data_IF_209876465879
#
_entry.id   IF_209876465879
#
_cell.length_a   1.000
_cell.length_b   1.000
_cell.length_c   1.000
_cell.angle_alpha   90.00
_cell.angle_beta   90.00
_cell.angle_gamma   90.00
#
_symmetry.space_group_name_H-M   'P 1'
#
loop_
_entity.id
_entity.type
_entity.pdbx_description
1 polymer ?
#
# COMPACT_ATOMS: atom_id res chain seq x y z
N UNK A 1 37.69 20.81 46.67
CA UNK A 1 37.94 19.85 46.25
C UNK A 1 36.33 18.48 46.10
N UNK A 2 35.88 18.48 45.38
CA UNK A 2 34.59 17.38 45.46
C UNK A 2 34.20 17.28 43.97
N UNK A 3 34.52 16.39 43.51
CA UNK A 3 34.81 15.53 42.26
C UNK A 3 33.29 15.19 41.78
N UNK A 4 32.76 15.66 40.67
CA UNK A 4 31.47 15.20 39.90
C UNK A 4 31.81 13.88 39.02
N UNK A 5 30.56 12.94 39.40
CA UNK A 5 31.31 11.85 38.82
C UNK A 5 31.03 11.72 36.98
N UNK A 6 31.76 11.16 36.48
CA UNK A 6 31.17 11.13 35.10
C UNK A 6 30.53 9.79 35.05
N UNK A 7 29.45 9.33 34.76
CA UNK A 7 28.74 7.67 34.99
C UNK A 7 27.36 7.95 33.96
N UNK A 8 27.50 8.42 32.65
CA UNK A 8 26.39 7.93 31.71
C UNK A 8 27.01 8.22 30.29
N UNK A 9 27.86 7.83 29.64
CA UNK A 9 28.16 8.30 28.14
C UNK A 9 28.04 6.42 28.07
N UNK A 10 26.60 5.80 28.09
CA UNK A 10 26.27 4.95 27.00
C UNK A 10 26.26 5.04 25.97
N UNK A 11 27.72 4.11 25.38
CA UNK A 11 27.96 4.23 23.65
C UNK A 11 27.07 3.48 22.88
N UNK A 12 26.04 4.56 22.24
CA UNK A 12 25.05 3.91 21.20
C UNK A 12 26.09 3.57 20.04
N UNK A 13 26.40 2.35 19.82
CA UNK A 13 26.72 1.67 18.77
C UNK A 13 26.09 2.07 17.58
N UNK A 14 26.25 3.09 16.95
CA UNK A 14 26.45 3.15 15.47
C UNK A 14 25.12 2.11 14.78
N UNK A 15 24.19 2.26 14.26
CA UNK A 15 23.39 1.62 13.69
C UNK A 15 24.14 1.04 12.59
N UNK A 16 24.61 0.17 11.89
CA UNK A 16 25.22 -0.64 10.93
C UNK A 16 24.23 -1.18 9.84
N UNK A 17 24.37 0.02 8.49
CA UNK A 17 23.51 -0.67 7.71
C UNK A 17 24.37 -0.95 6.07
N UNK A 18 23.72 -1.79 5.65
CA UNK A 18 24.59 -2.72 4.76
C UNK A 18 24.15 -2.18 3.28
N UNK A 19 24.86 -1.78 2.06
CA UNK A 19 24.47 -1.38 0.89
C UNK A 19 25.11 -2.26 -0.25
N UNK A 20 24.66 -2.81 -0.90
CA UNK A 20 24.59 -3.67 -2.48
C UNK A 20 24.09 -2.81 -3.54
N UNK A 21 25.16 -2.76 -4.28
CA UNK A 21 24.68 -2.29 -5.60
C UNK A 21 26.00 -2.56 -6.68
N UNK A 22 25.77 -2.95 -7.86
CA UNK A 22 27.22 -3.32 -8.50
C UNK A 22 27.63 -1.96 -9.08
N UNK A 23 27.11 -0.71 -9.59
CA UNK A 23 27.42 0.45 -9.19
C UNK A 23 27.81 0.92 -8.23
N UNK A 24 29.52 1.62 -8.12
CA UNK A 24 30.72 2.11 -7.85
C UNK A 24 30.25 3.26 -7.20
N UNK A 25 29.09 4.47 -7.73
CA UNK A 25 28.83 5.79 -7.77
C UNK A 25 27.94 5.53 -6.83
N UNK A 26 26.90 4.69 -7.06
CA UNK A 26 25.60 4.91 -6.13
C UNK A 26 26.14 4.31 -4.77
N UNK A 27 26.87 3.21 -5.00
CA UNK A 27 27.54 2.74 -3.59
C UNK A 27 28.45 3.99 -2.76
N UNK A 28 29.09 4.55 -3.26
CA UNK A 28 29.90 5.40 -3.06
C UNK A 28 29.01 6.76 -2.74
N UNK A 29 27.80 7.32 -3.23
CA UNK A 29 27.08 7.99 -2.66
C UNK A 29 26.24 7.65 -1.57
N UNK A 30 25.83 6.77 -1.07
CA UNK A 30 25.28 6.15 -0.32
C UNK A 30 25.70 6.20 0.76
N UNK A 31 27.12 5.58 0.94
CA UNK A 31 27.92 5.44 2.14
C UNK A 31 28.38 6.54 2.12
N UNK A 32 28.22 7.77 1.89
CA UNK A 32 28.98 8.51 2.36
C UNK A 32 27.65 9.33 3.13
N UNK A 33 26.94 9.72 2.55
CA UNK A 33 25.57 9.90 2.95
C UNK A 33 25.08 9.75 4.12
N UNK A 34 25.24 7.83 4.53
CA UNK A 34 24.48 7.77 5.56
C UNK A 34 25.83 7.67 6.78
N UNK A 35 27.17 7.62 6.36
CA UNK A 35 28.08 7.80 6.83
C UNK A 35 28.00 9.36 8.03
N UNK A 36 27.70 9.95 7.40
CA UNK A 36 27.47 11.63 7.66
C UNK A 36 26.46 11.73 8.24
N UNK A 37 25.17 10.97 8.30
CA UNK A 37 24.43 11.16 8.99
C UNK A 37 24.49 10.04 10.36
N UNK A 38 25.49 10.00 10.53
CA UNK A 38 26.07 9.26 11.76
C UNK A 38 26.16 7.78 11.55
N UNK A 39 25.98 6.67 10.66
CA UNK A 39 25.62 5.38 10.85
C UNK A 39 26.98 4.40 10.07
N UNK A 40 27.08 3.29 10.78
CA UNK A 40 28.31 2.73 10.31
C UNK A 40 27.73 1.85 8.95
N UNK A 41 28.66 2.16 7.75
CA UNK A 41 28.40 1.55 6.37
C UNK A 41 29.46 0.94 6.21
N UNK A 42 29.14 -0.90 5.25
CA UNK A 42 29.40 -1.55 4.64
C UNK A 42 29.01 -1.56 3.39
N UNK A 43 29.75 -1.57 2.37
CA UNK A 43 29.45 -1.59 0.87
C UNK A 43 29.27 -3.18 -0.05
N UNK A 44 29.02 -3.15 -0.80
CA UNK A 44 29.33 -4.80 -1.34
C UNK A 44 28.82 -4.59 -3.31
N UNK A 45 29.53 -4.92 -3.86
CA UNK A 45 29.59 -4.50 -5.14
C UNK A 45 29.19 -5.88 -5.71
N UNK A 46 28.57 -7.14 -4.92
CA UNK A 46 27.32 -7.77 -5.56
C UNK A 46 27.23 -8.69 -4.42
N UNK A 47 25.67 -9.88 -5.14
CA UNK A 47 24.92 -10.57 -3.71
C UNK A 47 25.74 -11.66 -2.60
N UNK A 48 27.04 -12.32 -3.81
CA UNK A 48 27.53 -13.10 -3.08
C UNK A 48 28.43 -12.87 -2.47
N UNK A 49 29.24 -11.48 -1.97
CA UNK A 49 30.04 -11.15 -1.25
C UNK A 49 29.25 -10.75 0.05
N UNK A 50 27.90 -10.23 -0.41
CA UNK A 50 26.46 -9.74 0.96
C UNK A 50 26.55 -11.13 1.47
N UNK A 51 25.66 -12.08 0.71
CA UNK A 51 25.71 -13.46 1.32
C UNK A 51 26.85 -14.32 2.03
N UNK A 52 27.93 -13.90 1.61
CA UNK A 52 29.44 -14.44 2.39
C UNK A 52 29.46 -14.07 3.67
N UNK A 53 29.05 -12.58 3.90
CA UNK A 53 29.19 -11.73 4.90
C UNK A 53 28.19 -11.78 5.92
N UNK A 54 26.81 -12.46 5.78
CA UNK A 54 25.71 -12.12 6.40
C UNK A 54 26.29 -13.30 7.42
N UNK A 55 26.96 -14.48 6.51
CA UNK A 55 27.43 -15.80 7.39
C UNK A 55 28.42 -15.65 8.85
N UNK A 56 28.39 -14.11 8.68
CA UNK A 56 29.50 -13.64 10.20
C UNK A 56 28.99 -12.39 11.01
N UNK A 57 28.14 -11.71 10.19
CA UNK A 57 27.30 -10.72 11.18
C UNK A 57 25.70 -10.36 10.19
N UNK A 58 25.29 -9.60 10.63
CA UNK A 58 23.90 -9.12 10.09
C UNK A 58 24.25 -7.42 10.58
N UNK A 59 23.69 -7.18 9.14
CA UNK A 59 23.18 -5.37 9.51
C UNK A 59 21.79 -4.94 10.71
N UNK A 60 21.71 -4.05 10.68
CA UNK A 60 20.54 -3.43 10.85
C UNK A 60 19.63 -3.55 10.35
N UNK A 61 20.09 -2.39 8.50
CA UNK A 61 19.30 -2.10 7.63
C UNK A 61 20.11 -3.01 6.51
N UNK A 62 19.19 -2.96 5.38
CA UNK A 62 19.90 -3.76 4.31
C UNK A 62 19.41 -2.82 2.83
N UNK A 63 20.35 -1.83 1.89
CA UNK A 63 20.29 -1.03 1.04
C UNK A 63 20.66 -2.44 0.22
N UNK A 64 19.55 -2.47 -1.16
CA UNK A 64 19.64 -3.58 -2.13
C UNK A 64 19.31 -3.25 -3.52
N UNK A 65 20.04 -3.07 -4.38
CA UNK A 65 19.95 -3.05 -5.94
C UNK A 65 19.21 -4.66 -6.27
N UNK A 66 17.89 -4.59 -7.09
CA UNK A 66 16.77 -5.58 -7.63
C UNK A 66 18.18 -6.01 -8.91
N UNK A 67 18.66 -5.03 -10.00
CA UNK A 67 18.72 -5.17 -10.68
C UNK A 67 21.09 -5.86 -10.86
N UNK A 68 21.48 -6.35 -10.14
CA UNK A 68 22.83 -7.14 -10.11
C UNK A 68 23.20 -7.94 -10.60
N UNK A 69 23.74 -7.76 -11.82
CA UNK A 69 24.31 -8.91 -12.73
C UNK A 69 24.74 -10.38 -11.87
N UNK A 70 24.30 -11.13 -11.92
CA UNK A 70 23.79 -12.58 -11.45
C UNK A 70 22.76 -13.23 -10.53
N UNK A 71 22.68 -13.50 -9.66
CA UNK A 71 21.37 -13.75 -9.10
C UNK A 71 20.68 -12.61 -9.05
N UNK A 72 18.74 -12.78 -9.63
CA UNK A 72 17.85 -12.27 -9.46
C UNK A 72 17.69 -11.71 -8.36
N UNK A 73 17.74 -10.33 -8.41
CA UNK A 73 18.04 -9.76 -7.11
C UNK A 73 16.23 -9.54 -6.58
N UNK A 74 15.28 -9.98 -7.31
CA UNK A 74 13.94 -10.61 -5.97
C UNK A 74 13.75 -11.84 -5.13
N UNK A 75 14.70 -12.55 -6.24
CA UNK A 75 15.31 -14.19 -5.70
C UNK A 75 16.12 -13.81 -4.49
N UNK A 76 17.02 -12.70 -4.39
CA UNK A 76 18.03 -12.11 -3.19
C UNK A 76 17.41 -12.33 -2.22
N UNK A 77 16.65 -11.12 -2.52
CA UNK A 77 14.99 -10.70 -1.22
C UNK A 77 14.22 -11.68 -0.65
N UNK A 78 13.96 -12.88 -1.37
CA UNK A 78 13.00 -14.11 -1.38
C UNK A 78 14.10 -14.56 -0.40
N UNK A 79 15.45 -15.43 -0.64
CA UNK A 79 16.20 -15.77 0.37
C UNK A 79 16.52 -15.01 1.26
N UNK A 80 16.46 -13.79 1.59
CA UNK A 80 17.37 -12.67 2.82
C UNK A 80 15.80 -12.77 3.96
N UNK A 81 14.51 -12.55 3.14
CA UNK A 81 13.28 -12.98 3.94
C UNK A 81 13.27 -14.23 4.49
N UNK A 82 13.72 -15.27 4.13
CA UNK A 82 13.73 -16.76 4.54
C UNK A 82 14.49 -16.72 5.29
N UNK A 83 15.38 -16.50 5.78
CA UNK A 83 16.96 -16.37 6.29
C UNK A 83 17.08 -15.79 7.27
N UNK A 84 16.39 -14.10 7.71
CA UNK A 84 16.62 -13.26 7.71
C UNK A 84 15.13 -12.04 7.70
N UNK A 85 14.23 -12.71 8.54
CA UNK A 85 12.67 -11.98 8.05
C UNK A 85 12.81 -11.08 9.32
N UNK A 86 13.54 -10.93 10.01
CA UNK A 86 13.65 -9.53 10.94
C UNK A 86 14.69 -8.27 10.29
N UNK A 87 14.95 -8.74 9.48
CA UNK A 87 16.12 -7.61 8.51
C UNK A 87 15.37 -6.34 7.53
N UNK A 88 15.42 -5.44 7.90
CA UNK A 88 14.34 -4.62 6.90
C UNK A 88 15.44 -4.39 6.02
N UNK A 89 14.67 -4.81 4.55
CA UNK A 89 15.99 -4.65 3.33
C UNK A 89 14.87 -3.47 2.79
N UNK A 90 15.39 -2.54 2.37
CA UNK A 90 15.48 -1.21 1.22
C UNK A 90 16.02 -1.77 -0.12
N UNK A 91 14.80 -1.70 -1.07
CA UNK A 91 15.15 -1.73 -2.77
C UNK A 91 15.65 -0.43 -3.19
N UNK A 92 16.49 -0.85 -3.92
CA UNK A 92 17.15 0.25 -4.89
C UNK A 92 16.61 -0.08 -6.37
N UNK A 93 16.04 0.91 -7.38
CA UNK A 93 15.63 0.52 -8.64
C UNK A 93 15.97 1.11 -9.30
N UNK A 94 16.55 1.05 -10.62
CA UNK A 94 16.30 1.95 -11.88
C UNK A 94 14.94 2.37 -12.69
N UNK A 95 13.92 1.13 -12.50
CA UNK A 95 12.61 1.12 -12.74
C UNK A 95 11.66 1.77 -11.47
N UNK A 96 11.27 2.86 -12.11
CA UNK A 96 10.64 3.82 -11.37
C UNK A 96 8.92 3.63 -11.84
N UNK A 97 8.38 2.16 -12.19
CA UNK A 97 6.97 2.05 -12.73
C UNK A 97 6.35 1.02 -11.24
N UNK A 98 5.23 0.98 -11.64
CA UNK A 98 4.28 0.27 -10.92
C UNK A 98 4.42 -0.99 -10.59
N UNK A 99 4.80 -1.82 -11.65
CA UNK A 99 5.27 -3.43 -11.14
C UNK A 99 6.51 -3.53 -10.50
N UNK A 100 7.46 -2.82 -10.42
CA UNK A 100 8.75 -3.32 -9.50
C UNK A 100 8.73 -2.43 -8.31
N UNK A 101 7.58 -1.41 -7.51
CA UNK A 101 7.27 -0.80 -6.92
C UNK A 101 6.53 -2.01 -6.23
N UNK A 102 5.54 -2.82 -7.09
CA UNK A 102 4.89 -3.91 -6.37
C UNK A 102 5.73 -5.23 -5.92
N UNK A 103 6.60 -5.39 -6.76
CA UNK A 103 7.21 -7.02 -6.60
C UNK A 103 8.66 -6.33 -5.77
N UNK A 104 8.96 -5.39 -5.54
CA UNK A 104 9.96 -5.25 -4.31
C UNK A 104 8.91 -5.64 -2.96
N UNK A 105 7.58 -5.19 -2.71
CA UNK A 105 6.57 -5.08 -1.69
C UNK A 105 6.16 -6.78 -1.46
N UNK A 106 6.30 -7.38 -2.52
CA UNK A 106 5.72 -8.74 -2.84
C UNK A 106 6.94 -9.67 -2.41
N UNK A 107 7.94 -9.38 -2.52
CA UNK A 107 9.42 -10.06 -2.32
C UNK A 107 9.71 -9.75 -0.49
N UNK A 108 8.64 -8.41 0.05
CA UNK A 108 9.35 -8.52 1.22
C UNK A 108 10.16 -7.32 1.86
N UNK A 109 10.32 -6.57 0.93
CA UNK A 109 11.11 -5.24 1.32
C UNK A 109 10.02 -4.48 2.00
N UNK A 110 10.93 -3.90 3.09
CA UNK A 110 10.44 -2.69 4.05
C UNK A 110 10.09 -1.39 3.11
N UNK A 111 10.82 -1.20 2.03
CA UNK A 111 10.75 0.31 1.67
C UNK A 111 11.20 -0.11 0.18
N UNK A 112 10.99 1.19 -0.66
CA UNK A 112 11.89 0.99 -2.55
C UNK A 112 12.17 2.42 -2.15
N UNK A 113 13.63 2.41 -3.04
CA UNK A 113 13.88 4.13 -3.44
C UNK A 113 14.24 3.87 -4.80
N UNK A 114 13.91 4.80 -5.98
CA UNK A 114 14.01 4.43 -7.03
C UNK A 114 15.20 5.32 -7.22
N UNK A 115 15.58 5.25 -8.32
CA UNK A 115 16.89 5.82 -8.88
C UNK A 115 16.31 7.01 -10.59
N UNK A 116 16.65 8.19 -10.07
CA UNK A 116 17.52 9.17 -8.88
C UNK A 116 16.79 9.21 -8.05
N UNK A 117 17.72 9.05 -6.89
CA UNK A 117 17.30 9.75 -5.79
C UNK A 117 17.82 10.75 -4.89
N UNK A 118 17.14 11.07 -3.78
CA UNK A 118 17.65 12.21 -2.75
C UNK A 118 18.18 11.25 -2.00
N UNK A 119 19.65 11.61 -1.57
CA UNK A 119 20.41 11.25 -0.18
C UNK A 119 19.43 11.27 1.32
N UNK A 120 19.00 12.70 1.14
CA UNK A 120 18.14 12.79 2.14
C UNK A 120 17.15 11.76 2.18
N UNK A 121 16.18 11.26 1.28
CA UNK A 121 14.95 10.38 1.28
C UNK A 121 16.06 9.22 1.95
N UNK A 122 17.05 8.64 1.57
CA UNK A 122 17.84 7.69 1.53
C UNK A 122 18.04 7.29 3.39
N UNK A 123 18.33 8.70 3.58
CA UNK A 123 18.71 8.43 5.57
C UNK A 123 17.47 8.21 6.05
N UNK A 124 16.44 9.25 5.51
CA UNK A 124 15.28 9.18 6.40
C UNK A 124 14.47 7.70 6.37
N UNK A 125 14.96 6.78 5.01
CA UNK A 125 14.48 5.68 5.02
C UNK A 125 15.23 4.85 6.12
N UNK A 126 16.54 5.22 6.00
CA UNK A 126 17.20 4.33 6.85
C UNK A 126 16.73 4.55 8.62
N UNK A 127 16.49 5.66 9.24
CA UNK A 127 16.28 5.96 9.79
C UNK A 127 14.95 5.33 10.41
N UNK A 128 13.67 5.57 9.51
CA UNK A 128 12.08 5.33 9.45
C UNK A 128 12.86 3.35 9.67
N UNK A 129 14.00 2.38 9.17
CA UNK A 129 13.54 0.99 9.22
C UNK A 129 14.22 0.65 10.38
N UNK A 130 14.96 1.42 10.98
CA UNK A 130 15.53 1.38 12.33
C UNK A 130 14.72 1.28 13.53
N UNK A 131 13.75 2.13 13.35
CA UNK A 131 12.53 2.43 14.07
C UNK A 131 11.46 1.42 14.59
N UNK A 132 11.57 1.05 13.24
CA UNK A 132 9.99 -0.07 13.24
C UNK A 132 10.42 -1.35 13.40
N UNK A 133 11.68 -1.64 14.41
CA UNK A 133 11.86 -3.48 14.71
C UNK A 133 10.82 -3.80 16.13
N UNK A 134 9.78 -3.14 15.21
CA UNK A 134 8.16 -4.79 15.58
C UNK A 134 8.29 -5.47 14.22
N UNK A 135 7.97 -6.58 14.73
CA UNK A 135 7.87 -7.63 13.85
C UNK A 135 6.07 -7.60 13.03
N UNK A 136 6.45 -7.53 11.71
CA UNK A 136 5.36 -7.86 11.03
C UNK A 136 5.40 -9.09 10.33
N UNK A 137 4.51 -9.63 11.16
CA UNK A 137 3.73 -11.46 10.55
C UNK A 137 4.56 -11.61 9.10
N UNK A 138 4.72 -12.67 8.75
CA UNK A 138 4.93 -13.35 7.27
C UNK A 138 3.71 -13.40 6.67
N UNK A 139 3.14 -13.27 5.78
CA UNK A 139 1.64 -13.33 5.55
C UNK A 139 2.75 -13.74 4.09
N UNK A 140 2.46 -15.31 3.78
CA UNK A 140 2.31 -16.22 2.96
C UNK A 140 2.93 -15.61 1.36
N UNK A 141 3.94 -16.18 0.90
CA UNK A 141 4.42 -16.37 -0.49
C UNK A 141 2.83 -17.55 -0.93
N UNK A 142 2.09 -16.75 -1.91
CA UNK A 142 1.38 -17.43 -2.51
C UNK A 142 2.35 -16.97 -4.47
N UNK A 143 2.73 -17.80 -5.25
CA UNK A 143 2.84 -17.70 -6.31
C UNK A 143 1.77 -17.39 -7.51
N UNK A 144 1.99 -16.16 -8.24
CA UNK A 144 1.44 -16.15 -9.41
C UNK A 144 2.17 -15.73 -10.49
N UNK A 145 2.13 -16.69 -11.71
CA UNK A 145 2.07 -16.23 -13.21
C UNK A 145 0.93 -16.33 -13.51
N UNK A 146 0.04 -15.48 -13.61
CA UNK A 146 -0.80 -15.15 -14.51
C UNK A 146 -0.97 -13.57 -14.88
N UNK A 147 -0.62 -13.14 -16.13
CA UNK A 147 -0.54 -11.99 -16.72
C UNK A 147 -1.99 -11.94 -17.80
N UNK A 148 -2.93 -11.57 -16.97
CA UNK A 148 -4.28 -11.27 -18.13
C UNK A 148 -4.25 -10.03 -18.61
N UNK A 149 -3.97 -9.27 -19.68
CA UNK A 149 -3.56 -8.18 -20.20
C UNK A 149 -4.96 -7.62 -20.44
N UNK A 150 -5.25 -6.44 -18.95
CA UNK A 150 -6.22 -5.37 -19.74
C UNK A 150 -5.13 -4.06 -19.17
N UNK A 151 -4.13 -3.64 -20.07
CA UNK A 151 -3.38 -2.82 -19.57
C UNK A 151 -3.90 -1.38 -19.60
N UNK A 152 -4.16 -0.44 -18.87
CA UNK A 152 -4.21 0.65 -18.20
C UNK A 152 -3.19 1.47 -17.31
N UNK A 153 -1.97 1.00 -17.83
CA UNK A 153 -0.54 1.58 -17.25
C UNK A 153 -0.94 2.72 -16.81
N UNK A 154 -0.71 2.95 -15.80
CA UNK A 154 -0.21 4.37 -14.75
C UNK A 154 0.73 4.13 -14.99
N UNK A 155 1.17 5.44 -15.71
CA UNK A 155 2.58 5.84 -16.32
C UNK A 155 3.06 7.06 -15.60
N UNK A 156 4.28 7.15 -14.72
CA UNK A 156 4.56 8.33 -14.48
C UNK A 156 5.71 8.59 -14.09
N UNK A 157 6.89 9.17 -14.12
CA UNK A 157 8.49 9.15 -13.85
C UNK A 157 8.78 10.60 -12.57
N UNK A 158 7.33 11.12 -12.23
CA UNK A 158 7.17 12.51 -11.21
C UNK A 158 7.98 11.63 -9.82
N UNK A 159 8.68 12.61 -8.99
CA UNK A 159 8.26 12.24 -7.57
C UNK A 159 6.86 11.83 -6.84
N UNK A 160 5.96 12.41 -7.04
CA UNK A 160 4.78 12.34 -6.87
C UNK A 160 4.15 11.20 -7.73
N UNK A 161 4.19 11.05 -8.65
CA UNK A 161 4.07 9.46 -9.07
C UNK A 161 4.78 8.10 -8.61
N UNK A 162 6.30 8.34 -7.50
CA UNK A 162 6.66 7.22 -7.20
C UNK A 162 6.45 6.92 -5.75
N UNK A 163 5.56 8.13 -5.35
CA UNK A 163 4.80 8.26 -3.90
C UNK A 163 3.84 7.50 -4.16
N UNK A 164 2.73 7.64 -5.10
CA UNK A 164 1.62 6.93 -5.18
C UNK A 164 1.79 5.31 -5.61
N UNK A 165 2.70 5.00 -6.92
CA UNK A 165 3.32 3.68 -6.92
C UNK A 165 4.12 2.74 -5.23
N UNK A 166 4.64 3.69 -4.51
CA UNK A 166 4.96 3.12 -3.19
C UNK A 166 3.67 2.98 -2.09
N UNK A 167 2.48 3.84 -2.18
CA UNK A 167 1.80 3.93 -1.58
C UNK A 167 0.38 2.72 -2.19
N UNK A 168 0.38 1.87 -3.59
CA UNK A 168 -0.19 0.94 -4.16
C UNK A 168 0.74 -0.26 -4.11
N UNK A 169 1.58 -0.01 -3.48
CA UNK A 169 2.86 -1.99 -3.36
C UNK A 169 2.46 -2.12 -1.95
N UNK A 170 2.54 -0.98 -1.28
CA UNK A 170 2.56 -1.04 0.17
C UNK A 170 1.20 -1.32 0.31
N UNK A 171 0.45 -1.28 -0.12
CA UNK A 171 -1.34 -1.31 0.15
C UNK A 171 -2.23 -2.73 -0.48
N UNK A 172 -1.09 -2.99 -1.67
CA UNK A 172 -1.72 -3.72 -2.37
C UNK A 172 -2.41 -5.25 -1.51
N UNK A 173 -1.28 -5.79 -1.12
CA UNK A 173 -1.33 -7.21 -0.04
C UNK A 173 -2.85 -7.22 1.45
N UNK A 174 -2.81 -5.86 1.70
CA UNK A 174 -3.38 -5.72 2.98
C UNK A 174 -5.08 -5.37 2.76
N UNK A 175 -6.12 -5.63 3.23
CA UNK A 175 -7.69 -5.73 3.50
C UNK A 175 -8.16 -4.12 3.71
N UNK A 176 -7.03 -3.22 3.94
CA UNK A 176 -7.43 -1.91 4.46
C UNK A 176 -8.31 -1.37 3.57
N UNK A 177 -9.30 -0.51 4.09
CA UNK A 177 -9.99 0.44 3.11
C UNK A 177 -8.81 1.69 2.59
N UNK A 178 -8.85 2.33 1.72
CA UNK A 178 -8.60 3.37 0.85
C UNK A 178 -8.78 4.51 0.03
N UNK A 179 -8.72 5.66 0.99
CA UNK A 179 -9.12 6.68 0.35
C UNK A 179 -8.39 7.54 -0.77
N UNK A 180 -8.57 7.67 -1.79
CA UNK A 180 -8.05 8.32 -3.12
C UNK A 180 -8.53 10.04 -3.28
N UNK A 181 -7.68 10.58 -2.84
CA UNK A 181 -8.17 11.92 -2.88
C UNK A 181 -7.09 12.62 -4.02
N UNK A 182 -7.81 13.52 -5.11
CA UNK A 182 -7.72 14.20 -5.96
C UNK A 182 -8.23 14.82 -7.09
N UNK A 183 -7.86 15.85 -7.66
CA UNK A 183 -8.87 16.39 -8.25
C UNK A 183 -9.45 15.48 -9.37
N UNK A 184 -10.77 15.94 -10.22
CA UNK A 184 -11.45 15.22 -11.17
C UNK A 184 -10.46 15.22 -12.36
N UNK A 185 -10.47 13.86 -13.08
CA UNK A 185 -10.02 13.42 -14.38
C UNK A 185 -8.17 13.57 -14.08
N UNK A 186 -7.84 12.84 -12.46
CA UNK A 186 -6.34 13.00 -12.37
C UNK A 186 -5.66 11.12 -12.45
N UNK A 187 -6.97 10.61 -12.77
CA UNK A 187 -6.62 9.00 -12.78
C UNK A 187 -7.01 7.86 -11.40
N UNK A 188 -7.70 8.94 -10.34
CA UNK A 188 -8.26 8.03 -9.17
C UNK A 188 -9.08 6.64 -9.27
N UNK A 189 -9.46 6.15 -10.38
CA UNK A 189 -9.89 5.04 -10.95
C UNK A 189 -8.70 4.27 -11.49
N UNK A 190 -7.58 4.77 -12.27
CA UNK A 190 -6.66 3.71 -12.29
C UNK A 190 -5.97 3.77 -11.10
N UNK A 191 -5.91 4.18 -9.95
CA UNK A 191 -4.95 4.12 -8.85
C UNK A 191 -5.82 3.40 -8.21
N UNK A 192 -7.32 2.84 -8.00
CA UNK A 192 -8.71 1.84 -7.65
C UNK A 192 -7.78 0.79 -8.44
N UNK A 193 -8.13 0.59 -9.59
CA UNK A 193 -7.79 -0.45 -10.78
C UNK A 193 -6.37 -1.13 -10.49
N UNK A 194 -5.17 -0.51 -10.23
CA UNK A 194 -4.22 -0.88 -9.85
C UNK A 194 -4.02 -1.76 -8.70
N UNK A 195 -4.58 -1.09 -6.95
CA UNK A 195 -4.97 -0.94 -5.79
C UNK A 195 -5.40 -2.96 -6.13
N UNK A 196 -6.38 -3.17 -6.83
CA UNK A 196 -7.29 -4.40 -7.44
C UNK A 196 -6.57 -5.41 -7.72
N UNK A 197 -5.97 -5.20 -8.82
CA UNK A 197 -5.03 -6.15 -9.87
C UNK A 197 -3.51 -6.57 -9.00
N UNK A 198 -3.30 -5.79 -8.22
CA UNK A 198 -2.03 -6.08 -7.64
C UNK A 198 -2.47 -6.73 -5.62
N UNK A 199 -3.58 -7.12 -5.53
CA UNK A 199 -4.53 -7.23 -4.30
C UNK A 199 -4.08 -9.17 -4.42
N UNK A 200 -4.71 -9.38 -3.21
CA UNK A 200 -4.65 -10.75 -2.64
C UNK A 200 -6.23 -11.34 -3.04
N UNK A 201 -7.18 -10.16 -3.64
CA UNK A 201 -8.12 -10.33 -4.32
C UNK A 201 -8.06 -10.32 -6.10
N UNK A 202 -7.00 -9.93 -6.85
CA UNK A 202 -7.15 -9.58 -8.00
C UNK A 202 -7.78 -10.50 -8.91
N UNK A 203 -8.44 -12.15 -8.42
CA UNK A 203 -8.73 -12.87 -9.27
C UNK A 203 -10.61 -12.52 -9.01
N UNK A 204 -10.81 -11.96 -8.16
CA UNK A 204 -12.27 -11.50 -7.80
C UNK A 204 -12.84 -10.47 -8.20
N UNK A 205 -13.77 -9.81 -8.61
CA UNK A 205 -14.79 -8.58 -8.92
C UNK A 205 -14.20 -7.48 -8.99
N UNK A 206 -13.98 -6.99 -9.62
CA UNK A 206 -13.58 -5.27 -9.40
C UNK A 206 -15.34 -4.40 -9.76
N UNK A 207 -15.22 -3.70 -8.81
CA UNK A 207 -17.09 -3.35 -9.18
C UNK A 207 -16.55 -1.75 -9.02
N UNK A 208 -16.90 -1.13 -10.15
CA UNK A 208 -17.05 0.39 -9.91
C UNK A 208 -18.15 1.01 -9.54
N UNK A 209 -18.27 2.03 -8.72
CA UNK A 209 -19.95 3.04 -8.71
C UNK A 209 -19.36 3.83 -8.61
N UNK A 210 -19.96 5.37 -9.68
CA UNK A 210 -20.06 6.76 -9.08
C UNK A 210 -21.01 7.17 -8.66
N UNK A 211 -20.77 7.53 -7.48
CA UNK A 211 -21.92 7.85 -6.60
C UNK A 211 -22.85 9.34 -7.18
N UNK A 212 -21.91 10.32 -7.56
CA UNK A 212 -22.16 11.30 -8.52
C UNK A 212 -23.29 11.49 -9.43
N UNK A 213 -23.02 9.47 -10.53
CA UNK A 213 -23.45 9.69 -11.78
C UNK A 213 -24.79 9.30 -11.30
N UNK A 214 -24.92 8.56 -10.17
CA UNK A 214 -26.84 8.14 -9.92
C UNK A 214 -27.49 8.70 -9.41
N UNK A 215 -29.14 9.09 -9.60
CA UNK A 215 -29.72 9.96 -8.72
C UNK A 215 -29.82 9.45 -7.15
N UNK A 216 -30.28 9.80 -6.10
CA UNK A 216 -29.99 9.76 -4.61
C UNK A 216 -30.84 8.67 -4.42
N UNK A 217 -31.78 8.72 -4.73
CA UNK A 217 -33.24 7.60 -4.86
C UNK A 217 -32.68 6.04 -5.57
N UNK A 218 -31.94 6.44 -5.91
CA UNK A 218 -31.72 4.98 -6.67
C UNK A 218 -30.39 4.37 -6.32
N UNK A 219 -29.53 5.35 -5.58
CA UNK A 219 -27.75 4.81 -5.49
C UNK A 219 -28.25 3.65 -4.30
N UNK A 220 -29.68 4.14 -3.14
CA UNK A 220 -29.38 2.72 -1.91
C UNK A 220 -29.58 1.18 -2.80
N UNK A 221 -30.41 1.39 -3.83
CA UNK A 221 -31.26 0.20 -4.43
C UNK A 221 -29.66 -0.31 -5.16
N UNK A 222 -29.21 0.25 -6.14
CA UNK A 222 -27.92 0.15 -6.87
C UNK A 222 -26.67 -0.25 -5.46
N UNK A 223 -26.39 0.28 -4.53
CA UNK A 223 -25.32 -0.24 -3.66
C UNK A 223 -25.76 -1.75 -2.71
N UNK A 224 -26.85 -1.57 -2.28
CA UNK A 224 -27.23 -2.62 -1.75
C UNK A 224 -28.28 -3.53 -2.25
N UNK A 225 -29.17 -3.47 -3.39
CA UNK A 225 -29.96 -4.01 -4.22
C UNK A 225 -31.52 -4.18 -3.76
N UNK A 226 -32.16 -4.28 -4.36
CA UNK A 226 -33.97 -4.96 -3.68
C UNK A 226 -34.34 -5.99 -3.54
N UNK A 227 -35.45 -6.23 -2.99
CA UNK A 227 -36.61 -7.30 -3.17
C UNK A 227 -37.89 -6.68 -4.12
N UNK A 228 -38.29 -7.54 -4.71
CA UNK A 228 -39.37 -6.85 -5.66
C UNK A 228 -40.68 -6.59 -5.06
N UNK A 229 -41.27 -5.43 -5.55
CA UNK A 229 -41.94 -4.37 -4.73
C UNK A 229 -41.20 -3.40 -3.11
N UNK A 230 -40.33 -3.34 -3.14
CA UNK A 230 -39.50 -2.59 -2.64
C UNK A 230 -40.18 -1.11 -2.54
N UNK A 231 -39.85 -0.51 -4.04
CA UNK A 231 -40.37 0.73 -4.14
C UNK A 231 -41.15 0.89 -5.29
N UNK A 232 -42.21 2.26 -5.50
CA UNK A 232 -42.54 2.03 -6.83
C UNK A 232 -41.91 1.62 -8.28
N UNK A 233 -41.87 0.91 -8.80
CA UNK A 233 -41.18 0.33 -10.35
C UNK A 233 -40.39 -1.37 -9.96
N UNK A 234 -40.78 -1.00 -8.72
CA UNK A 234 -39.52 -2.40 -8.33
C UNK A 234 -40.16 -3.98 -9.05
N UNK A 235 -39.80 -4.07 -10.18
CA UNK A 235 -40.84 -4.91 -10.60
C UNK A 235 -40.75 -6.27 -10.35
N UNK A 236 -38.78 -6.22 -10.11
CA UNK A 236 -38.38 -7.91 -9.68
C UNK A 236 -37.01 -7.32 -8.34
N UNK A 237 -36.58 -8.62 -8.28
CA UNK A 237 -35.49 -8.47 -7.54
C UNK A 237 -34.24 -8.08 -8.27
N UNK A 238 -33.43 -7.27 -7.43
CA UNK A 238 -32.08 -7.02 -8.20
C UNK A 238 -31.30 -6.84 -7.29
N UNK A 239 -29.95 -7.23 -7.64
CA UNK A 239 -28.70 -7.75 -6.68
C UNK A 239 -27.62 -6.66 -6.81
N UNK A 240 -27.59 -5.96 -5.20
CA UNK A 240 -26.43 -4.68 -5.16
C UNK A 240 -24.93 -4.94 -5.67
N UNK A 241 -24.50 -3.83 -5.77
CA UNK A 241 -22.63 -3.93 -5.66
C UNK A 241 -21.95 -4.17 -4.70
N UNK A 242 -22.39 -4.58 -3.72
CA UNK A 242 -21.75 -5.24 -2.49
C UNK A 242 -21.73 -6.42 -2.52
N UNK A 243 -22.97 -7.23 -3.37
CA UNK A 243 -23.32 -8.30 -3.29
C UNK A 243 -22.45 -8.70 -4.66
N UNK A 244 -22.26 -8.03 -5.59
CA UNK A 244 -21.85 -8.03 -7.10
C UNK A 244 -20.23 -8.11 -6.66
N UNK A 245 -19.50 -7.44 -6.00
CA UNK A 245 -18.25 -7.53 -5.11
C UNK A 245 -17.79 -8.55 -4.38
N UNK A 246 -18.58 -9.02 -4.15
CA UNK A 246 -18.04 -10.63 -3.12
C UNK A 246 -16.70 -11.23 -3.61
N UNK A 247 -15.97 -11.33 -2.28
CA UNK A 247 -14.74 -12.06 -2.58
C UNK A 247 -13.62 -10.79 -3.46
N UNK A 248 -14.03 -9.58 -3.58
CA UNK A 248 -13.45 -9.06 -5.01
C UNK A 248 -13.18 -7.39 -3.78
N UNK A 249 -13.09 -6.34 -4.81
CA UNK A 249 -13.22 -5.15 -4.88
C UNK A 249 -14.39 -4.27 -5.11
N UNK A 250 -15.29 -3.31 -4.36
CA UNK A 250 -15.89 -2.49 -4.70
C UNK A 250 -15.14 -0.84 -4.12
N UNK A 251 -15.08 -0.04 -5.53
CA UNK A 251 -15.04 0.94 -5.76
C UNK A 251 -16.06 2.05 -5.96
N UNK A 252 -15.55 2.77 -4.69
CA UNK A 252 -16.55 4.41 -4.95
C UNK A 252 -16.32 5.20 -4.98
N UNK A 253 -16.65 5.85 -6.26
CA UNK A 253 -16.10 6.98 -6.71
C UNK A 253 -17.02 8.23 -6.07
N UNK A 254 -16.47 9.31 -6.68
CA UNK A 254 -17.03 10.24 -5.58
C UNK A 254 -17.76 9.98 -3.90
N UNK A 255 -17.72 9.38 -3.17
CA UNK A 255 -17.74 8.86 -2.40
C UNK A 255 -18.09 10.03 -1.14
N UNK A 256 -17.68 11.45 -1.43
CA UNK A 256 -18.15 12.77 -0.67
C UNK A 256 -19.69 13.10 -1.17
N UNK A 257 -20.07 12.66 -2.40
CA UNK A 257 -21.51 13.13 -2.80
C UNK A 257 -23.06 12.17 -2.61
N UNK A 258 -22.18 11.36 -1.71
CA UNK A 258 -23.05 10.07 -0.80
C UNK A 258 -24.00 10.31 0.07
N UNK A 259 -25.42 10.89 0.14
CA UNK A 259 -26.63 11.04 1.00
C UNK A 259 -26.03 10.57 2.61
N UNK A 260 -25.86 11.68 3.22
CA UNK A 260 -26.07 11.23 4.89
C UNK A 260 -26.97 9.94 5.40
N UNK A 261 -27.56 9.51 5.24
CA UNK A 261 -28.54 8.10 4.67
C UNK A 261 -27.92 7.04 4.99
N UNK A 262 -27.38 7.11 3.76
CA UNK A 262 -26.69 6.14 3.17
C UNK A 262 -25.29 6.28 3.63
N UNK A 263 -24.67 6.78 4.39
CA UNK A 263 -23.30 6.77 4.89
C UNK A 263 -23.07 6.05 5.88
N UNK A 264 -24.60 6.25 6.83
CA UNK A 264 -25.07 6.02 7.92
C UNK A 264 -25.59 3.86 7.88
N UNK A 265 -25.94 3.89 6.95
CA UNK A 265 -25.80 2.28 6.26
C UNK A 265 -24.90 2.05 5.85
N UNK A 266 -23.87 2.47 5.08
CA UNK A 266 -21.78 2.21 4.86
C UNK A 266 -21.54 1.81 5.82
N UNK A 267 -21.59 2.79 6.93
CA UNK A 267 -20.46 2.65 7.97
C UNK A 267 -20.55 1.00 8.69
N UNK A 268 -22.44 0.56 8.45
CA UNK A 268 -22.68 -0.45 9.18
C UNK A 268 -22.13 -1.95 8.31
N UNK A 269 -22.28 -1.58 6.85
CA UNK A 269 -21.90 -2.86 6.46
C UNK A 269 -20.18 -2.73 6.11
N UNK A 270 -19.23 -1.28 6.51
CA UNK A 270 -17.71 -1.49 6.84
C UNK A 270 -17.64 -2.39 8.15
N UNK A 271 -18.59 -2.28 9.29
CA UNK A 271 -18.40 -2.64 10.16
C UNK A 271 -18.32 -4.13 10.98
N UNK A 272 -20.10 -4.67 10.50
CA UNK A 272 -20.41 -6.15 10.31
C UNK A 272 -20.08 -6.59 9.33
N UNK A 273 -19.43 -6.46 8.12
CA UNK A 273 -19.65 -7.20 6.64
C UNK A 273 -20.85 -7.64 6.16
N UNK A 274 -21.93 -7.26 6.59
CA UNK A 274 -23.42 -7.59 6.50
C UNK A 274 -24.18 -6.27 6.34
N UNK A 275 -26.05 -6.98 5.62
CA UNK A 275 -26.42 -5.56 5.25
C UNK A 275 -27.61 -6.55 5.15
N UNK A 276 -29.01 -5.75 4.54
CA UNK A 276 -30.17 -6.08 4.17
C UNK A 276 -30.53 -5.56 2.75
N UNK A 277 -31.20 -6.05 1.45
CA UNK A 277 -31.12 -5.35 0.72
C UNK A 277 -32.48 -4.45 1.07
N UNK A 278 -33.24 -3.46 0.23
CA UNK A 278 -34.40 -2.66 -0.12
C UNK A 278 -35.56 -3.53 0.03
N UNK A 279 -36.38 -2.97 1.35
CA UNK A 279 -37.34 -4.11 1.36
C UNK A 279 -36.92 -5.59 1.86
N UNK A 280 -35.82 -5.95 2.00
CA UNK A 280 -35.41 -7.12 2.24
C UNK A 280 -35.39 -7.68 3.85
N UNK A 281 -35.69 -8.74 4.12
CA UNK A 281 -35.74 -9.24 6.01
C UNK A 281 -34.68 -10.09 5.90
N UNK A 282 -33.94 -10.59 4.58
CA UNK A 282 -32.81 -11.51 4.12
C UNK A 282 -31.70 -10.22 5.03
N UNK A 283 -30.78 -11.17 5.45
CA UNK A 283 -29.45 -10.86 5.78
C UNK A 283 -28.24 -11.26 5.14
N UNK A 284 -27.60 -10.28 4.47
CA UNK A 284 -26.59 -10.97 3.59
C UNK A 284 -25.34 -10.35 4.17
N UNK A 285 -24.40 -11.21 3.64
CA UNK A 285 -22.93 -11.50 4.35
C UNK A 285 -22.27 -10.92 3.09
N UNK A 286 -21.26 -10.24 3.21
CA UNK A 286 -19.88 -9.90 1.98
C UNK A 286 -18.51 -9.41 2.08
N UNK A 287 -17.74 -10.28 1.94
CA UNK A 287 -16.39 -9.57 2.07
C UNK A 287 -15.97 -9.07 1.03
N UNK A 288 -15.83 -7.85 1.09
CA UNK A 288 -15.49 -7.06 0.17
C UNK A 288 -14.65 -5.93 0.62
N UNK A 289 -13.37 -5.55 -0.21
CA UNK A 289 -12.53 -4.66 -0.28
C UNK A 289 -12.88 -3.42 -0.33
N UNK A 290 -12.72 -2.27 -0.10
CA UNK A 290 -13.58 -0.86 -0.44
C UNK A 290 -12.36 -0.19 -0.83
N UNK A 291 -12.26 0.60 -1.83
CA UNK A 291 -11.39 1.64 -2.28
C UNK A 291 -12.39 2.77 -2.32
N UNK A 292 -12.61 4.28 -2.08
CA UNK A 292 -13.01 5.13 -2.43
C UNK A 292 -12.01 6.20 -2.90
N UNK A 293 -12.93 7.06 -3.81
CA UNK A 293 -12.27 8.24 -4.09
C UNK A 293 -13.23 9.52 -4.09
N UNK A 294 -12.15 11.31 -4.04
CA UNK A 294 -13.03 11.98 -4.17
C UNK A 294 -12.39 12.87 -4.36
N UNK A 295 -12.58 14.20 -5.25
CA UNK A 295 -12.42 15.27 -5.71
C UNK A 295 -12.30 16.37 -4.13
N UNK A 296 -13.32 16.05 -3.54
CA UNK A 296 -13.77 16.75 -2.56
C UNK A 296 -13.03 16.42 -1.23
N UNK A 297 -12.63 17.99 -0.60
CA UNK A 297 -11.92 17.80 1.10
C UNK A 297 -12.96 17.48 1.84
N UNK A 298 -12.82 16.34 2.16
CA UNK A 298 -13.91 15.49 3.39
C UNK A 298 -13.95 16.17 4.63
N UNK A 299 -13.09 16.79 5.29
CA UNK A 299 -12.48 17.37 6.51
C UNK A 299 -13.19 18.29 6.61
N UNK A 300 -14.11 19.20 5.31
CA UNK A 300 -14.73 20.56 5.18
C UNK A 300 -16.02 19.42 4.97
N UNK A 301 -16.31 18.87 4.25
CA UNK A 301 -17.74 18.48 4.64
C UNK A 301 -18.27 17.73 6.31
N UNK A 302 -17.48 17.23 6.34
CA UNK A 302 -17.76 16.66 8.02
C UNK A 302 -18.07 18.10 9.08
N UNK A 303 -17.00 19.10 9.47
CA UNK A 303 -17.26 20.36 9.49
C UNK A 303 -18.56 20.80 9.35
N UNK A 304 -19.03 20.92 7.95
CA UNK A 304 -20.39 21.03 7.12
C UNK A 304 -21.55 20.23 7.85
N UNK A 305 -21.08 19.19 8.09
CA UNK A 305 -22.33 18.39 8.45
C UNK A 305 -22.90 17.48 7.21
N UNK A 306 -22.27 18.12 6.71
CA UNK A 306 -22.36 16.96 5.18
C UNK A 306 -21.72 15.40 4.67
N UNK A 307 -20.87 15.06 5.71
CA UNK A 307 -20.65 13.79 6.07
C UNK A 307 -20.12 13.47 6.84
N UNK A 308 -20.07 12.03 7.47
CA UNK A 308 -20.22 11.88 8.81
C UNK A 308 -18.34 11.53 9.11
N UNK A 309 -18.33 12.12 10.27
CA UNK A 309 -16.85 11.62 10.79
C UNK A 309 -16.34 10.49 11.16
N UNK A 310 -17.38 9.36 11.61
CA UNK A 310 -17.42 8.03 12.10
C UNK A 310 -16.79 7.19 10.77
N UNK A 311 -17.73 7.99 9.44
CA UNK A 311 -17.12 7.12 8.22
C UNK A 311 -15.80 7.73 7.74
N UNK A 312 -15.51 9.34 7.92
CA UNK A 312 -14.16 9.42 7.76
C UNK A 312 -12.76 9.06 8.19
N UNK A 313 -13.36 8.16 9.43
CA UNK A 313 -11.85 7.80 10.15
C UNK A 313 -11.96 6.43 9.92
N UNK A 314 -12.79 5.63 8.89
CA UNK A 314 -12.98 4.13 8.81
C UNK A 314 -12.08 3.58 7.16
#
# INVERSE_FOLDING_TARGET
>A
MMTLNPSQQSSKNAAKIWVVDDDHSIRWVLERALKSAGFTVESFESAAKLLARLRTSTPDVLFSDIRMPGEDGLGLLSSLQNSHPELPIIIITAHSDLDSAVGAFEGGAFDYLPKPFDIDDAVRLAQRALSSRQPKAPEITTESANATDTQTDLIGNAPAMQEIFRAIGRLARSNVTVLINGESGTGKELVARALHQHSLRRQGPFVALNTAAIPKDLLESELFGHEKGAFTGAAGQRVGRFEQAHGGTLFLDEIGDMPMDLQTRLLRVLADGQFYRVGGTQLIRTDVRIVAATHQRLEDRVTSGQFREDLFHR
#
